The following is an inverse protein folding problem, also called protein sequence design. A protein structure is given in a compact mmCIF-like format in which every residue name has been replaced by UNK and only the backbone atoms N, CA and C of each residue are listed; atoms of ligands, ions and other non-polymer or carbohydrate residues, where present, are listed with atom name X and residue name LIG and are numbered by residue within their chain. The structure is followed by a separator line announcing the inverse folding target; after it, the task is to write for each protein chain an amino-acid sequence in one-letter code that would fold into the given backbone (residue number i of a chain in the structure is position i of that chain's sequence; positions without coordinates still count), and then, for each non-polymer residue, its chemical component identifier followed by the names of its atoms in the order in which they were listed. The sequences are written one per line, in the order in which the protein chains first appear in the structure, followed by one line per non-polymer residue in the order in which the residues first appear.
data_IF_171969688605
#
_entry.id   IF_171969688605
#
_cell.length_a   1.000
_cell.length_b   1.000
_cell.length_c   1.000
_cell.angle_alpha   90.00
_cell.angle_beta   90.00
_cell.angle_gamma   90.00
#
_symmetry.space_group_name_H-M   'P 1'
#
loop_
_entity.id
_entity.type
_entity.pdbx_description
1 polymer ?
#
# COMPACT_ATOMS: atom_id res chain seq x y z
N UNK A 1 -44.14 13.60 -80.85
CA UNK A 1 -43.88 12.28 -80.86
C UNK A 1 -42.35 12.30 -80.81
N UNK A 2 -41.75 11.28 -80.22
CA UNK A 2 -40.12 10.70 -80.10
C UNK A 2 -39.65 11.01 -78.32
N UNK A 3 -39.67 10.90 -77.27
CA UNK A 3 -39.49 9.74 -76.76
C UNK A 3 -38.01 9.70 -76.86
N UNK A 4 -37.21 9.67 -75.49
CA UNK A 4 -36.10 8.71 -75.39
C UNK A 4 -34.63 9.35 -75.74
N UNK A 5 -33.77 9.64 -74.77
CA UNK A 5 -33.14 8.57 -73.28
C UNK A 5 -31.73 9.24 -72.85
N UNK A 6 -31.76 8.98 -71.82
CA UNK A 6 -30.14 8.19 -71.62
C UNK A 6 -29.70 10.19 -70.79
N UNK A 7 -28.81 10.28 -69.48
CA UNK A 7 -28.18 9.04 -69.02
C UNK A 7 -27.74 9.96 -67.49
N UNK A 8 -27.99 9.48 -66.35
CA UNK A 8 -27.89 10.01 -64.83
C UNK A 8 -26.10 10.47 -64.74
N UNK A 9 -26.46 11.71 -63.54
CA UNK A 9 -24.99 11.82 -62.71
C UNK A 9 -25.55 12.00 -61.29
N UNK A 10 -25.67 10.93 -60.60
CA UNK A 10 -25.97 10.97 -59.08
C UNK A 10 -24.50 11.69 -58.59
N UNK A 11 -24.58 12.97 -58.38
CA UNK A 11 -22.97 13.64 -57.43
C UNK A 11 -23.30 13.03 -55.54
N UNK A 12 -23.27 12.45 -55.16
CA UNK A 12 -23.03 12.14 -53.70
C UNK A 12 -22.32 12.80 -53.31
N UNK A 13 -22.87 13.79 -52.48
CA UNK A 13 -21.72 14.58 -51.25
C UNK A 13 -21.97 13.66 -50.67
N UNK A 14 -20.58 12.99 -50.68
CA UNK A 14 -20.13 12.47 -49.51
C UNK A 14 -19.32 13.33 -48.37
N UNK A 15 -19.83 13.49 -47.51
CA UNK A 15 -19.76 14.25 -46.81
C UNK A 15 -18.30 13.34 -45.78
N UNK A 16 -17.22 14.12 -45.71
CA UNK A 16 -15.73 14.03 -45.33
C UNK A 16 -16.30 14.23 -43.92
N UNK A 17 -16.42 12.72 -43.17
CA UNK A 17 -16.40 12.55 -41.31
C UNK A 17 -14.91 13.11 -41.11
N UNK A 18 -14.66 14.20 -40.46
CA UNK A 18 -13.14 13.97 -40.09
C UNK A 18 -12.76 12.73 -39.33
N UNK A 19 -11.58 12.35 -39.74
CA UNK A 19 -10.92 11.57 -39.21
C UNK A 19 -10.43 12.01 -37.76
N UNK A 20 -11.53 11.39 -36.97
CA UNK A 20 -11.37 12.15 -35.29
C UNK A 20 -9.25 11.74 -35.49
N UNK A 21 -9.10 12.31 -34.62
CA UNK A 21 -7.59 12.76 -34.45
C UNK A 21 -7.23 11.57 -33.45
N UNK A 22 -5.96 10.81 -34.15
CA UNK A 22 -5.19 10.12 -33.12
C UNK A 22 -4.75 10.15 -32.24
N UNK A 23 -5.60 10.45 -31.16
CA UNK A 23 -4.77 10.67 -29.82
C UNK A 23 -3.95 9.70 -29.85
N UNK A 24 -2.40 10.35 -30.30
CA UNK A 24 -1.06 9.77 -29.79
C UNK A 24 -0.98 9.61 -28.27
N UNK A 25 -1.39 8.29 -27.72
CA UNK A 25 -0.89 8.11 -26.27
C UNK A 25 0.91 8.47 -26.41
N UNK A 26 1.03 9.52 -25.69
CA UNK A 26 2.88 9.17 -25.40
C UNK A 26 2.79 8.50 -24.93
N UNK A 27 3.67 7.29 -24.93
CA UNK A 27 4.42 6.28 -24.17
C UNK A 27 4.72 6.93 -22.73
N UNK A 28 4.32 6.28 -22.00
CA UNK A 28 4.22 7.45 -20.30
C UNK A 28 6.21 6.86 -20.04
N UNK A 29 6.30 8.11 -19.29
CA UNK A 29 7.27 8.16 -18.98
C UNK A 29 7.96 6.75 -17.90
N UNK A 30 8.44 5.87 -18.49
CA UNK A 30 9.50 4.64 -17.31
C UNK A 30 9.70 5.33 -16.36
N UNK A 31 9.86 4.78 -15.20
CA UNK A 31 10.38 5.00 -13.85
C UNK A 31 12.18 4.32 -14.03
N UNK A 32 12.68 5.70 -13.78
CA UNK A 32 13.96 5.27 -13.31
C UNK A 32 14.54 4.36 -12.74
N UNK A 33 15.67 3.83 -12.17
CA UNK A 33 16.05 2.72 -11.54
C UNK A 33 15.92 3.11 -9.88
N UNK A 34 15.79 4.70 -9.97
CA UNK A 34 15.82 4.93 -8.36
C UNK A 34 13.95 4.77 -8.20
N UNK A 35 13.06 5.42 -8.53
CA UNK A 35 11.79 5.33 -8.30
C UNK A 35 11.58 3.62 -8.53
N UNK A 36 12.23 2.58 -8.93
CA UNK A 36 11.83 1.41 -9.42
C UNK A 36 12.41 0.92 -7.76
N UNK A 37 13.53 1.36 -7.22
CA UNK A 37 14.24 0.62 -6.05
C UNK A 37 12.80 1.25 -5.04
N UNK A 38 12.73 2.59 -4.86
CA UNK A 38 11.62 3.52 -4.01
C UNK A 38 10.36 3.02 -3.89
N UNK A 39 9.66 2.39 -5.18
CA UNK A 39 8.29 1.35 -5.15
C UNK A 39 8.55 0.23 -4.48
N UNK A 40 9.59 -0.55 -4.98
CA UNK A 40 9.61 -2.40 -4.65
C UNK A 40 9.77 -1.99 -3.04
N UNK A 41 10.99 -1.27 -2.32
CA UNK A 41 10.84 -1.27 -0.73
C UNK A 41 9.84 -0.43 0.22
N UNK A 42 8.60 0.12 -0.79
CA UNK A 42 7.79 0.88 -0.39
C UNK A 42 6.52 -0.62 -0.23
N UNK A 43 6.50 -1.30 -1.54
CA UNK A 43 5.21 -2.43 -1.54
C UNK A 43 6.23 -3.43 -0.51
N UNK A 44 7.44 -3.86 -0.67
CA UNK A 44 7.87 -4.40 0.49
C UNK A 44 7.31 -4.27 2.34
N UNK A 45 7.52 -2.90 2.43
CA UNK A 45 6.79 -2.43 3.76
C UNK A 45 5.36 -2.72 3.86
N UNK A 46 4.41 -2.22 2.74
CA UNK A 46 3.13 -2.70 2.48
C UNK A 46 2.63 -3.85 3.13
N UNK A 47 3.60 -4.70 2.32
CA UNK A 47 3.14 -6.18 2.58
C UNK A 47 3.42 -6.45 3.92
N UNK A 48 4.28 -6.38 4.66
CA UNK A 48 4.45 -6.85 5.62
C UNK A 48 3.82 -6.24 7.23
N UNK A 49 2.93 -4.44 6.62
CA UNK A 49 1.94 -4.07 7.19
C UNK A 49 0.81 -5.14 7.45
N UNK A 50 0.70 -5.63 6.09
CA UNK A 50 -0.67 -6.06 5.65
C UNK A 50 -0.45 -7.57 6.31
N UNK A 51 0.81 -8.13 6.56
CA UNK A 51 0.79 -9.44 7.89
C UNK A 51 0.79 -9.02 9.25
N UNK A 52 0.74 -7.67 9.69
CA UNK A 52 0.80 -7.50 10.79
C UNK A 52 -0.96 -7.37 11.25
N UNK A 53 -1.44 -6.80 10.49
CA UNK A 53 -3.05 -6.56 10.37
C UNK A 53 -3.59 -8.07 10.46
N UNK A 54 -3.64 -8.86 9.39
CA UNK A 54 -3.67 -10.33 9.68
C UNK A 54 -3.71 -10.79 10.51
N UNK A 55 -2.38 -11.06 11.18
CA UNK A 55 -2.14 -11.63 12.31
C UNK A 55 -3.17 -10.96 13.46
N UNK A 56 -3.17 -10.02 14.09
CA UNK A 56 -3.83 -9.05 14.86
C UNK A 56 -5.53 -9.53 14.06
N UNK A 57 -5.83 -9.31 13.40
CA UNK A 57 -7.56 -10.38 13.24
C UNK A 57 -7.67 -11.53 13.57
N UNK A 58 -6.57 -12.47 12.86
CA UNK A 58 -6.54 -13.50 13.29
C UNK A 58 -6.53 -14.10 15.19
N UNK A 59 -5.61 -12.80 15.54
CA UNK A 59 -5.63 -13.12 16.95
C UNK A 59 -7.23 -12.61 17.35
N UNK A 60 -7.51 -11.93 17.40
CA UNK A 60 -8.62 -11.12 17.82
C UNK A 60 -10.27 -12.39 17.55
N UNK A 61 -9.85 -13.16 16.63
CA UNK A 61 -10.84 -13.87 15.97
C UNK A 61 -10.71 -15.59 17.12
N UNK A 62 -9.53 -15.96 16.98
CA UNK A 62 -9.26 -17.10 18.06
C UNK A 62 -9.28 -17.18 19.56
N UNK A 63 -8.72 -15.84 19.98
CA UNK A 63 -9.13 -15.65 21.61
C UNK A 63 -9.92 -15.95 22.71
N UNK A 64 -10.91 -16.29 22.18
CA UNK A 64 -12.59 -16.90 23.34
C UNK A 64 -12.62 -18.10 23.28
N UNK A 65 -12.20 -19.09 21.50
CA UNK A 65 -12.15 -20.71 21.49
C UNK A 65 -11.17 -21.21 21.33
N UNK A 66 -9.73 -20.82 21.63
CA UNK A 66 -8.87 -21.22 21.66
C UNK A 66 -8.00 -21.70 22.80
N UNK A 67 -7.58 -22.92 23.38
CA UNK A 67 -6.46 -23.12 24.19
C UNK A 67 -5.51 -21.84 24.31
N UNK A 68 -4.84 -21.68 25.86
CA UNK A 68 -3.76 -20.82 26.13
C UNK A 68 -2.23 -21.16 25.11
N UNK A 69 -2.21 -22.52 24.87
CA UNK A 69 -0.86 -22.28 23.98
C UNK A 69 -1.15 -22.18 22.60
N UNK A 70 -2.45 -21.88 21.76
CA UNK A 70 -2.76 -21.73 20.68
C UNK A 70 -2.80 -19.94 20.89
N UNK A 71 -3.42 -19.69 22.09
CA UNK A 71 -3.33 -18.06 21.97
C UNK A 71 -2.02 -17.64 22.34
N UNK A 72 -0.90 -18.61 22.66
CA UNK A 72 0.56 -17.99 23.03
C UNK A 72 1.17 -17.96 21.55
N UNK A 73 1.05 -18.94 20.97
CA UNK A 73 1.48 -19.45 19.39
C UNK A 73 1.25 -18.20 18.54
N UNK A 74 -0.36 -17.66 18.68
CA UNK A 74 -0.25 -16.42 17.91
C UNK A 74 0.28 -15.06 18.31
N UNK A 75 0.36 -14.73 19.81
CA UNK A 75 1.16 -14.02 20.26
C UNK A 75 2.54 -14.02 19.65
N UNK A 76 3.11 -15.33 19.47
CA UNK A 76 4.72 -15.46 19.02
C UNK A 76 4.51 -14.48 17.40
N UNK A 77 3.34 -14.77 16.60
CA UNK A 77 3.24 -14.81 15.09
C UNK A 77 3.13 -13.27 14.81
N UNK A 78 2.26 -12.77 15.78
CA UNK A 78 2.42 -10.81 16.34
C UNK A 78 3.53 -10.50 16.09
N UNK A 79 4.63 -10.93 17.26
CA UNK A 79 5.72 -10.63 17.59
C UNK A 79 6.84 -10.43 16.59
N UNK A 80 6.80 -12.03 15.99
CA UNK A 80 7.46 -12.25 14.33
C UNK A 80 7.05 -10.83 13.41
N UNK A 81 5.92 -10.47 13.30
CA UNK A 81 5.30 -10.11 12.18
C UNK A 81 6.01 -8.68 12.32
N UNK A 82 5.49 -8.08 13.68
CA UNK A 82 6.32 -6.41 14.42
C UNK A 82 7.79 -6.34 14.17
N UNK A 83 8.57 -7.91 14.29
CA UNK A 83 10.10 -7.67 14.25
C UNK A 83 10.22 -7.61 12.59
N UNK A 84 9.43 -7.94 11.56
CA UNK A 84 9.59 -8.13 10.39
C UNK A 84 9.71 -6.45 10.13
N UNK A 85 8.45 -6.03 10.33
CA UNK A 85 8.57 -4.71 10.18
C UNK A 85 9.62 -3.68 10.70
N UNK A 86 9.98 -4.19 12.03
CA UNK A 86 11.27 -3.05 12.52
C UNK A 86 12.13 -3.37 11.48
N UNK A 87 12.50 -4.22 11.02
CA UNK A 87 13.80 -4.32 10.28
C UNK A 87 13.71 -3.75 8.52
N UNK A 88 11.95 -4.17 8.09
CA UNK A 88 12.23 -3.23 6.57
C UNK A 88 12.15 -1.74 7.17
N UNK A 89 11.37 -1.53 7.97
CA UNK A 89 11.75 0.33 7.70
C UNK A 89 13.21 0.48 8.16
N UNK A 90 13.76 0.01 8.45
CA UNK A 90 15.07 0.33 8.49
C UNK A 90 16.24 0.45 7.35
N UNK A 91 15.37 -0.58 6.09
CA UNK A 91 16.07 -0.95 4.81
C UNK A 91 15.20 0.37 3.98
N UNK A 92 13.81 0.61 4.64
CA UNK A 92 13.64 1.97 3.86
C UNK A 92 13.66 2.87 3.94
N UNK A 93 14.12 3.24 5.26
CA UNK A 93 14.67 4.52 5.85
C UNK A 93 15.99 5.12 5.14
N UNK A 94 17.02 3.86 4.86
CA UNK A 94 18.16 3.81 3.67
C UNK A 94 18.22 4.22 2.90
N UNK A 95 17.24 3.74 2.11
CA UNK A 95 16.66 4.26 0.26
C UNK A 95 16.43 5.37 0.43
N UNK A 96 15.39 5.43 0.90
CA UNK A 96 14.55 7.22 0.75
C UNK A 96 15.36 7.99 1.39
N UNK A 97 16.47 7.99 2.50
CA UNK A 97 17.58 9.01 2.68
C UNK A 97 18.34 9.00 1.75
N UNK A 98 18.69 7.74 1.00
CA UNK A 98 19.25 8.13 -0.23
C UNK A 98 19.11 8.28 -1.77
N UNK A 99 17.98 8.48 -1.58
CA UNK A 99 16.81 8.72 -3.26
C UNK A 99 17.07 10.07 -3.23
N UNK A 100 17.57 11.45 -2.88
CA UNK A 100 17.26 12.63 -3.07
C UNK A 100 15.99 12.42 -3.75
N UNK A 101 14.99 12.09 -3.60
CA UNK A 101 13.60 12.11 -4.29
C UNK A 101 12.54 12.43 -3.35
N UNK A 102 11.11 13.27 -3.29
CA UNK A 102 11.26 13.85 -4.01
C UNK A 102 12.20 14.84 -4.63
N UNK A 103 12.58 15.22 -6.10
CA UNK A 103 13.27 16.45 -6.36
C UNK A 103 12.71 17.95 -7.19
N UNK A 104 12.88 19.00 -6.82
CA UNK A 104 12.35 19.18 -5.19
C UNK A 104 11.76 18.50 -4.45
N UNK A 105 11.62 18.88 -3.52
CA UNK A 105 11.10 18.98 -2.45
C UNK A 105 10.03 19.96 -1.86
N UNK A 106 9.47 20.99 -2.23
CA UNK A 106 8.53 21.91 -1.83
C UNK A 106 7.64 21.47 -0.88
N UNK A 107 7.31 20.72 -0.63
CA UNK A 107 5.77 20.19 0.22
C UNK A 107 6.56 19.94 1.46
N UNK A 108 7.92 19.23 1.44
CA UNK A 108 8.27 18.54 2.58
C UNK A 108 8.08 17.10 2.84
N UNK A 109 7.27 16.47 1.77
CA UNK A 109 7.31 15.10 1.70
C UNK A 109 8.15 13.97 2.52
N UNK A 110 9.12 14.41 1.87
CA UNK A 110 10.51 12.95 2.41
C UNK A 110 10.87 13.43 3.86
N UNK A 111 11.08 14.64 4.99
CA UNK A 111 11.15 14.61 5.94
C UNK A 111 9.54 14.01 7.30
N UNK A 112 8.81 14.31 6.28
CA UNK A 112 7.39 14.47 7.07
C UNK A 112 7.52 12.37 7.09
N UNK A 113 7.68 11.60 5.50
CA UNK A 113 7.61 10.28 5.60
C UNK A 113 8.53 9.48 6.50
N UNK A 114 9.88 10.20 6.60
CA UNK A 114 10.71 9.66 7.17
C UNK A 114 10.77 9.86 9.10
N UNK A 115 9.93 10.79 9.71
CA UNK A 115 8.82 11.09 10.80
C UNK A 115 7.63 10.00 10.96
N UNK A 116 7.34 9.72 10.38
CA UNK A 116 6.52 8.43 10.09
C UNK A 116 6.92 7.12 9.86
N UNK A 117 7.77 7.13 9.62
CA UNK A 117 8.21 5.64 9.49
C UNK A 117 8.98 5.66 10.36
N UNK A 118 9.87 6.56 11.32
CA UNK A 118 10.80 6.66 12.70
C UNK A 118 9.40 6.28 13.58
N UNK A 119 7.98 6.57 13.71
CA UNK A 119 6.79 6.67 14.42
C UNK A 119 6.63 4.96 14.91
N UNK A 120 6.35 4.75 13.23
CA UNK A 120 5.61 3.43 12.88
C UNK A 120 6.93 2.70 13.25
N UNK A 121 8.20 2.10 13.02
CA UNK A 121 9.57 1.25 14.08
C UNK A 121 9.16 1.49 15.30
N UNK A 122 9.19 2.33 15.52
CA UNK A 122 8.45 2.24 17.51
C UNK A 122 7.45 1.90 17.74
N UNK A 123 6.76 2.03 17.16
CA UNK A 123 5.28 1.66 17.44
C UNK A 123 5.88 -0.41 16.89
N UNK A 124 6.21 -0.27 16.23
CA UNK A 124 6.34 -1.87 16.02
C UNK A 124 7.85 -2.82 17.11
N UNK A 125 8.36 -1.75 17.45
CA UNK A 125 9.25 -2.70 18.67
C UNK A 125 8.23 -2.92 19.74
N UNK A 126 7.67 -2.01 19.99
CA UNK A 126 6.68 -1.76 20.96
C UNK A 126 6.03 -3.03 21.14
N UNK A 127 5.31 -3.30 20.07
CA UNK A 127 4.50 -4.30 19.86
C UNK A 127 4.93 -5.80 19.63
N UNK A 128 6.51 -5.68 19.55
CA UNK A 128 7.29 -7.01 19.33
C UNK A 128 7.75 -7.07 20.71
N UNK A 129 7.90 -6.25 21.77
CA UNK A 129 8.40 -6.46 23.27
C UNK A 129 7.56 -7.11 23.84
N UNK A 130 6.05 -5.91 23.51
CA UNK A 130 4.48 -6.60 24.13
C UNK A 130 4.28 -7.80 24.20
N UNK A 131 3.51 -8.38 23.02
CA UNK A 131 3.68 -10.05 22.41
C UNK A 131 4.88 -11.03 22.62
N UNK A 132 6.11 -10.60 22.32
CA UNK A 132 7.14 -11.71 22.90
C UNK A 132 6.67 -11.92 24.27
N UNK A 133 6.51 -10.57 25.40
CA UNK A 133 5.98 -10.93 26.71
C UNK A 133 4.84 -11.68 27.26
N UNK A 134 3.70 -11.42 26.00
CA UNK A 134 2.52 -11.93 26.57
C UNK A 134 2.35 -13.82 26.20
N UNK A 135 3.45 -14.09 25.02
CA UNK A 135 3.77 -15.40 24.62
C UNK A 135 4.02 -16.51 25.55
N UNK A 136 4.40 -15.80 26.38
CA UNK A 136 4.95 -16.88 27.73
C UNK A 136 3.41 -17.07 28.23
N UNK A 137 3.57 -18.49 28.49
CA UNK A 137 2.70 -19.59 29.58
C UNK A 137 2.14 -18.90 30.43
N UNK A 138 2.74 -18.30 31.54
CA UNK A 138 2.24 -18.00 32.63
C UNK A 138 1.78 -16.56 32.52
N UNK A 139 1.13 -15.95 31.56
CA UNK A 139 0.94 -14.90 31.35
C UNK A 139 -0.50 -14.94 30.28
N UNK A 140 -1.50 -16.22 29.83
CA UNK A 140 -2.19 -15.99 29.16
C UNK A 140 -3.02 -15.64 29.20
N UNK A 141 -3.85 -15.68 30.62
CA UNK A 141 -5.10 -15.09 31.07
C UNK A 141 -5.20 -13.48 30.38
N UNK A 142 -3.46 -12.62 30.80
CA UNK A 142 -3.46 -11.20 30.41
C UNK A 142 -3.64 -11.21 28.78
N UNK A 143 -3.16 -11.80 28.19
CA UNK A 143 -2.95 -12.04 26.72
C UNK A 143 -4.40 -12.29 26.35
N UNK A 144 -5.41 -13.76 27.02
CA UNK A 144 -6.92 -13.44 27.04
C UNK A 144 -7.93 -11.78 26.73
N UNK A 145 -6.95 -11.36 27.98
CA UNK A 145 -7.86 -10.27 29.05
C UNK A 145 -7.91 -8.65 27.98
N UNK A 146 -6.45 -8.62 27.48
CA UNK A 146 -6.04 -7.42 27.08
C UNK A 146 -5.07 -7.62 25.86
N UNK A 147 -5.17 -8.42 25.36
CA UNK A 147 -4.27 -8.44 23.81
C UNK A 147 -5.19 -8.31 22.59
N UNK A 148 -6.22 -7.77 22.58
CA UNK A 148 -7.11 -7.23 21.37
C UNK A 148 -6.73 -5.52 21.20
N UNK A 149 -7.04 -5.40 22.70
CA UNK A 149 -6.68 -3.63 22.92
C UNK A 149 -5.33 -3.58 22.65
N UNK A 150 -4.40 -4.11 22.87
CA UNK A 150 -2.71 -4.46 22.19
C UNK A 150 -3.11 -4.28 20.81
N UNK A 151 -3.67 -5.51 19.98
CA UNK A 151 -3.37 -5.58 18.77
C UNK A 151 -4.19 -4.51 18.03
N UNK A 152 -4.84 -3.87 18.45
CA UNK A 152 -6.02 -2.42 17.79
C UNK A 152 -4.93 -0.94 18.29
N UNK A 153 -4.19 -1.37 19.04
CA UNK A 153 -3.11 0.02 18.95
C UNK A 153 -2.09 -0.02 17.80
N UNK A 154 -1.57 -1.41 17.41
CA UNK A 154 -0.74 -1.88 16.68
C UNK A 154 -1.40 -1.29 14.92
N UNK A 155 -3.11 -1.72 14.64
CA UNK A 155 -3.23 -1.69 13.57
C UNK A 155 -3.75 0.30 13.36
N UNK A 156 -4.22 0.66 14.45
CA UNK A 156 -4.19 2.32 14.45
C UNK A 156 -2.91 2.65 14.39
N UNK A 157 -1.85 2.52 14.99
CA UNK A 157 -0.23 2.71 13.99
C UNK A 157 -0.25 2.30 12.93
N UNK A 158 -0.13 1.47 11.81
CA UNK A 158 -0.14 1.26 10.94
C UNK A 158 -1.24 2.27 10.16
N UNK A 159 -2.75 2.31 10.48
CA UNK A 159 -3.35 3.35 9.53
C UNK A 159 -3.32 4.90 10.07
N UNK A 160 -1.88 5.31 10.97
CA UNK A 160 -1.52 6.96 11.13
C UNK A 160 -0.42 6.93 10.26
N UNK A 161 0.30 5.75 10.16
CA UNK A 161 1.27 6.05 8.88
C UNK A 161 0.62 5.79 7.09
N UNK A 162 -0.50 5.21 6.89
CA UNK A 162 -0.86 5.27 5.68
C UNK A 162 -0.58 6.44 4.66
N UNK A 163 -1.35 7.79 5.32
CA UNK A 163 -1.74 8.97 4.64
C UNK A 163 -0.01 9.61 4.26
N UNK A 164 0.68 9.42 4.93
CA UNK A 164 2.23 10.06 5.20
C UNK A 164 3.05 9.56 3.55
N UNK A 165 3.03 7.64 3.86
CA UNK A 165 3.46 6.88 2.65
C UNK A 165 2.73 6.93 1.18
N UNK A 166 1.30 7.35 1.30
CA UNK A 166 0.57 7.67 0.16
C UNK A 166 0.78 9.15 -0.29
N UNK A 167 1.23 9.74 0.19
CA UNK A 167 1.86 10.96 -0.32
C UNK A 167 3.50 11.16 -0.57
N UNK A 168 3.95 10.64 0.24
CA UNK A 168 5.60 10.44 -0.52
C UNK A 168 5.59 9.83 -1.51
N UNK A 169 5.00 8.35 -1.59
CA UNK A 169 5.16 7.68 -2.96
C UNK A 169 4.49 8.64 -4.15
N UNK A 170 3.42 9.29 -3.91
CA UNK A 170 2.85 9.85 -4.87
C UNK A 170 3.88 10.78 -5.43
N UNK A 171 4.47 11.75 -4.69
CA UNK A 171 5.63 12.82 -4.78
C UNK A 171 6.62 11.99 -5.65
N UNK A 172 7.36 10.93 -4.99
CA UNK A 172 8.38 10.42 -5.77
C UNK A 172 8.34 9.59 -6.74
N UNK A 173 7.43 9.05 -7.04
CA UNK A 173 6.95 8.27 -8.31
C UNK A 173 5.30 8.23 -9.38
N UNK A 174 4.93 9.68 -9.01
CA UNK A 174 3.53 9.95 -9.69
C UNK A 174 2.35 9.39 -9.60
N UNK A 175 0.89 9.89 -10.02
CA UNK A 175 -0.02 9.44 -9.84
C UNK A 175 -0.14 8.18 -10.19
N UNK A 176 0.65 7.48 -11.36
CA UNK A 176 0.00 6.25 -11.89
C UNK A 176 0.26 5.06 -11.00
N UNK A 177 1.34 5.10 -10.05
CA UNK A 177 1.72 3.99 -9.55
C UNK A 177 1.51 4.22 -8.17
N UNK A 178 0.17 4.88 -7.80
CA UNK A 178 -0.42 4.74 -6.14
C UNK A 178 -0.31 3.64 -5.82
N UNK A 179 -0.02 3.81 -4.73
CA UNK A 179 0.32 2.99 -3.20
C UNK A 179 -0.93 2.45 -3.18
N UNK A 180 -1.57 1.64 -3.45
CA UNK A 180 -3.52 1.06 -3.69
C UNK A 180 -2.61 0.39 -2.13
N UNK A 181 -3.40 0.58 -0.65
CA UNK A 181 -3.07 -0.22 0.28
C UNK A 181 -3.79 -1.08 0.49
N UNK A 182 -5.03 -1.54 -0.44
CA UNK A 182 -6.03 -2.76 -0.12
C UNK A 182 -5.38 -4.05 -0.58
N UNK A 183 -5.24 -4.70 0.08
CA UNK A 183 -4.67 -5.81 -0.25
C UNK A 183 -4.68 -6.36 -1.83
N UNK A 184 -3.82 -7.18 -2.58
CA UNK A 184 -4.06 -7.81 -3.63
C UNK A 184 -5.28 -8.47 -4.21
N UNK A 185 -5.99 -8.67 -3.87
CA UNK A 185 -7.79 -8.71 -3.77
C UNK A 185 -8.96 -7.63 -3.61
N UNK A 186 -8.34 -6.59 -3.58
CA UNK A 186 -9.68 -5.16 -3.59
C UNK A 186 -10.36 -5.26 -5.06
N UNK A 187 -11.24 -5.47 -5.70
CA UNK A 187 -11.43 -5.06 -6.77
C UNK A 187 -11.59 -3.87 -7.02
N UNK A 188 -11.44 -3.14 -7.89
CA UNK A 188 -12.03 -0.99 -8.05
C UNK A 188 -13.73 -1.69 -8.12
N UNK A 189 -13.86 -0.61 -7.15
CA UNK A 189 -15.30 -0.63 -7.31
C UNK A 189 -15.34 0.72 -8.10
N UNK A 190 -16.11 -0.27 -9.28
CA UNK A 190 -16.18 0.59 -10.83
C UNK A 190 -17.10 1.81 -10.60
N UNK A 191 -16.73 2.52 -10.80
CA UNK A 191 -17.74 3.84 -11.29
C UNK A 191 -16.92 4.61 -11.95
#
# INVERSE_FOLDING_TARGET
MKCLQLIALAAMVAGAMPLRAQMVVQPEPKLDSTQIVLRDILYRLRDSLQFVEAASARFARDRDMSSDAVLSSRALTMAERCEAVVRITGEVKEVVAGSARPDPDPRGDRPRYLGALETLRRRMQECNAEFTRLAKPQVAQELRDYGIGKGNRVQESVRAYHPEVSRYFLASTGRRYEYYMRGAGATPNGF
#
